data_IF_794258891641
#
_entry.id   IF_794258891641
#
_cell.length_a   1.000
_cell.length_b   1.000
_cell.length_c   1.000
_cell.angle_alpha   90.00
_cell.angle_beta   90.00
_cell.angle_gamma   90.00
#
_symmetry.space_group_name_H-M   'P 1'
#
loop_
_entity.id
_entity.type
_entity.pdbx_description
1 polymer ?
#
# COMPACT_ATOMS: atom_id res chain seq x y z
N UNK A 1 -30.42 -21.76 -3.47
CA UNK A 1 -29.15 -22.32 -3.93
C UNK A 1 -28.30 -20.97 -3.90
N UNK A 2 -27.89 -20.50 -3.08
CA UNK A 2 -26.93 -19.61 -3.10
C UNK A 2 -25.66 -20.06 -1.76
N UNK A 3 -24.44 -20.69 -2.65
CA UNK A 3 -24.07 -21.08 -1.29
C UNK A 3 -22.71 -19.78 -1.70
N UNK A 4 -23.08 -18.42 -0.55
CA UNK A 4 -22.23 -17.43 -0.24
C UNK A 4 -20.66 -18.11 0.21
N UNK A 5 -20.24 -18.88 0.19
CA UNK A 5 -18.80 -19.30 0.47
C UNK A 5 -17.70 -17.78 -0.30
N UNK A 6 -17.82 -16.90 0.97
CA UNK A 6 -17.24 -15.60 0.68
C UNK A 6 -16.12 -16.70 1.84
N UNK A 7 -15.01 -17.10 1.42
CA UNK A 7 -13.53 -17.82 2.76
C UNK A 7 -12.54 -16.34 2.37
N UNK A 8 -13.09 -14.93 2.62
CA UNK A 8 -11.92 -14.61 2.89
C UNK A 8 -11.03 -14.18 4.36
N UNK A 9 -9.65 -14.63 3.95
CA UNK A 9 -9.16 -14.76 5.26
C UNK A 9 -8.07 -13.35 4.99
N UNK A 10 -7.99 -13.07 6.63
CA UNK A 10 -7.64 -11.37 6.30
C UNK A 10 -6.68 -11.54 7.50
N UNK A 11 -5.10 -11.51 6.99
CA UNK A 11 -4.31 -12.20 7.81
C UNK A 11 -3.93 -10.55 8.15
N UNK A 12 -4.01 -10.38 9.11
CA UNK A 12 -3.05 -8.85 10.20
C UNK A 12 -1.63 -9.54 10.84
N UNK A 13 -0.51 -9.56 9.51
CA UNK A 13 0.70 -9.97 10.20
C UNK A 13 1.36 -8.03 10.42
N UNK A 14 1.79 -8.35 12.05
CA UNK A 14 2.69 -7.03 12.46
C UNK A 14 4.25 -7.49 11.61
N UNK A 15 4.75 -6.74 11.13
CA UNK A 15 5.76 -6.53 10.79
C UNK A 15 6.87 -6.92 12.20
N UNK A 16 7.30 -7.72 12.77
CA UNK A 16 7.60 -8.36 13.77
C UNK A 16 9.61 -8.14 13.26
N UNK A 17 10.13 -6.96 13.36
CA UNK A 17 11.33 -6.42 12.59
C UNK A 17 12.16 -7.69 13.13
N UNK A 18 12.49 -8.79 12.50
CA UNK A 18 13.55 -10.26 12.66
C UNK A 18 13.81 -10.23 11.54
N UNK A 19 15.50 -10.02 11.30
CA UNK A 19 15.68 -10.82 9.99
C UNK A 19 15.62 -12.06 8.98
N UNK A 20 14.59 -12.38 8.63
CA UNK A 20 14.45 -13.59 7.85
C UNK A 20 13.08 -13.29 7.35
N UNK A 21 11.96 -12.92 7.55
CA UNK A 21 10.64 -13.19 7.18
C UNK A 21 10.10 -12.29 6.13
N UNK A 22 10.88 -11.00 5.45
CA UNK A 22 10.79 -10.27 4.12
C UNK A 22 11.86 -9.98 3.93
N UNK A 23 13.34 -11.01 3.91
CA UNK A 23 14.70 -10.36 3.59
C UNK A 23 14.26 -9.70 1.93
N UNK A 24 15.38 -8.25 2.31
CA UNK A 24 14.69 -7.27 1.21
C UNK A 24 14.25 -6.25 1.81
N UNK A 25 14.76 -5.68 2.83
CA UNK A 25 14.36 -4.01 2.87
C UNK A 25 14.08 -3.26 1.37
N UNK A 26 13.05 -3.29 1.18
CA UNK A 26 12.82 -2.73 0.28
C UNK A 26 13.35 -0.93 -0.02
N UNK A 27 13.96 -1.86 -1.27
CA UNK A 27 14.79 -0.62 -1.92
C UNK A 27 14.21 1.09 -2.08
N UNK A 28 14.44 2.03 -0.92
CA UNK A 28 13.43 3.35 -0.17
C UNK A 28 13.11 3.28 0.71
N UNK A 29 13.55 2.34 1.79
CA UNK A 29 13.88 2.46 3.64
C UNK A 29 11.87 2.68 3.80
N UNK A 30 11.04 1.94 3.20
CA UNK A 30 9.68 1.90 3.24
C UNK A 30 9.66 0.71 4.15
N UNK A 31 8.85 1.15 5.38
CA UNK A 31 8.41 0.37 6.70
C UNK A 31 7.62 0.50 7.05
N UNK A 32 6.59 -0.56 6.98
CA UNK A 32 5.36 -0.57 7.26
C UNK A 32 4.69 -0.93 8.17
N UNK A 33 3.67 -0.39 9.23
CA UNK A 33 3.01 -1.06 10.18
C UNK A 33 2.47 -2.16 10.29
N UNK A 34 1.62 -2.02 8.93
CA UNK A 34 0.86 -3.55 8.66
C UNK A 34 1.15 -4.05 7.31
N UNK A 35 1.11 -4.97 7.26
CA UNK A 35 1.01 -6.23 6.34
C UNK A 35 -0.29 -6.69 5.79
N UNK A 36 -1.45 -6.67 5.13
CA UNK A 36 -2.21 -7.15 4.95
C UNK A 36 -2.57 -7.88 3.63
N UNK A 37 -2.36 -9.10 3.98
CA UNK A 37 -2.33 -10.79 3.14
C UNK A 37 -4.26 -11.08 2.62
N UNK A 38 -4.26 -10.83 1.70
CA UNK A 38 -5.76 -11.29 0.84
C UNK A 38 -5.61 -12.25 -0.24
N UNK A 39 -6.09 -13.42 0.46
CA UNK A 39 -6.87 -14.35 -0.57
C UNK A 39 -8.00 -14.85 -1.30
N UNK A 40 -7.99 -14.45 -2.41
CA UNK A 40 -9.55 -14.35 -3.22
C UNK A 40 -8.97 -15.12 -4.38
N UNK A 41 -9.75 -16.74 -4.60
CA UNK A 41 -9.74 -17.74 -5.49
C UNK A 41 -8.35 -17.71 -5.52
N UNK A 42 -7.87 -17.85 -6.16
CA UNK A 42 -6.39 -17.81 -7.21
C UNK A 42 -5.53 -16.73 -6.99
N UNK A 43 -6.01 -15.42 -6.43
CA UNK A 43 -5.24 -13.87 -6.72
C UNK A 43 -5.06 -13.87 -4.87
N UNK A 44 -3.92 -13.37 -5.19
CA UNK A 44 -3.16 -12.87 -3.94
C UNK A 44 -2.70 -11.32 -3.67
N UNK A 45 -3.49 -10.61 -2.58
CA UNK A 45 -2.96 -9.30 -2.89
C UNK A 45 -2.03 -9.18 -0.96
N UNK A 46 -0.91 -8.47 -1.55
CA UNK A 46 -0.35 -8.82 -0.53
C UNK A 46 -0.26 -6.58 -0.41
N UNK A 47 -0.86 -6.33 0.38
CA UNK A 47 -1.11 -4.86 0.71
C UNK A 47 -0.13 -4.44 1.88
N UNK A 48 0.93 -3.16 1.80
CA UNK A 48 2.05 -2.61 2.83
C UNK A 48 1.24 -1.47 3.27
N UNK A 49 0.88 -1.12 4.21
CA UNK A 49 0.21 -0.07 4.46
C UNK A 49 0.91 0.40 5.97
N UNK A 50 1.07 1.90 6.12
CA UNK A 50 2.40 2.92 6.48
C UNK A 50 1.49 3.81 7.19
N UNK A 51 0.63 3.85 8.22
CA UNK A 51 0.12 5.15 8.65
C UNK A 51 1.30 6.41 9.27
N UNK A 52 0.96 7.29 8.80
CA UNK A 52 2.48 8.12 8.62
C UNK A 52 1.96 9.42 8.59
N UNK A 53 2.75 10.42 9.46
CA UNK A 53 2.85 11.99 9.43
C UNK A 53 3.62 12.60 8.74
N UNK A 54 2.58 13.22 7.28
CA UNK A 54 3.83 13.27 5.61
C UNK A 54 4.30 14.45 6.18
N UNK A 55 4.37 15.99 7.24
CA UNK A 55 4.34 16.89 7.41
C UNK A 55 6.21 17.33 6.87
N UNK A 56 6.98 16.06 7.46
CA UNK A 56 8.29 16.42 7.02
C UNK A 56 8.92 15.95 5.70
N UNK A 57 7.77 15.06 4.68
CA UNK A 57 8.28 14.38 4.01
C UNK A 57 8.07 15.14 2.51
N UNK A 58 8.82 15.38 1.19
CA UNK A 58 9.10 16.23 0.29
C UNK A 58 7.88 14.98 -0.55
N UNK A 59 7.04 15.91 -1.39
CA UNK A 59 6.05 15.25 -2.73
C UNK A 59 7.06 13.80 -3.32
N UNK A 60 8.49 14.31 -3.45
CA UNK A 60 9.24 13.46 -4.58
C UNK A 60 10.16 12.13 -3.58
N UNK A 61 10.20 12.24 -2.38
CA UNK A 61 10.43 11.34 -0.95
C UNK A 61 10.44 10.07 -1.46
N UNK A 62 11.66 9.00 -1.59
CA UNK A 62 11.26 7.65 -1.79
C UNK A 62 10.22 6.73 -1.30
N UNK A 63 10.08 7.25 -0.08
CA UNK A 63 8.95 6.53 0.71
C UNK A 63 6.91 7.29 0.19
N UNK A 64 7.19 8.43 -0.74
CA UNK A 64 6.01 8.72 -1.24
C UNK A 64 5.80 8.07 -2.53
N UNK A 65 7.46 8.08 -3.05
CA UNK A 65 7.35 7.52 -4.37
C UNK A 65 7.27 5.81 -4.17
N UNK A 66 7.21 5.54 -3.17
CA UNK A 66 7.07 3.23 -2.67
C UNK A 66 6.17 2.78 -3.74
N UNK A 67 4.77 3.49 -3.95
CA UNK A 67 3.77 2.95 -4.48
C UNK A 67 4.58 2.40 -6.11
N UNK A 68 5.74 3.12 -6.76
CA UNK A 68 5.92 2.74 -8.17
C UNK A 68 7.21 1.48 -8.05
N UNK A 69 8.09 1.92 -6.61
CA UNK A 69 8.71 0.72 -6.69
C UNK A 69 8.44 -0.38 -6.39
N UNK A 70 7.63 -0.54 -5.37
CA UNK A 70 6.80 -2.04 -5.40
C UNK A 70 6.04 -2.56 -6.31
N UNK A 71 5.35 -1.86 -7.41
CA UNK A 71 5.17 -2.39 -8.86
C UNK A 71 6.38 -2.83 -9.24
N UNK A 72 7.79 -2.57 -9.38
CA UNK A 72 9.12 -3.33 -9.36
C UNK A 72 9.35 -4.03 -9.52
N UNK A 73 9.44 -4.29 -8.15
CA UNK A 73 9.38 -5.69 -7.40
C UNK A 73 8.06 -6.73 -7.79
N UNK A 74 6.86 -6.71 -8.05
CA UNK A 74 5.65 -7.43 -8.00
C UNK A 74 6.51 -7.82 -9.94
N UNK A 75 7.12 -7.13 -10.42
CA UNK A 75 7.41 -7.24 -12.16
C UNK A 75 9.03 -8.46 -11.39
N UNK A 76 9.48 -8.47 -11.07
CA UNK A 76 10.47 -8.81 -10.49
C UNK A 76 10.67 -10.15 -9.45
N UNK A 77 9.62 -10.35 -8.55
CA UNK A 77 8.95 -11.73 -8.36
C UNK A 77 8.38 -12.60 -9.61
N UNK A 78 7.91 -11.79 -10.37
CA UNK A 78 7.01 -12.82 -11.73
C UNK A 78 8.18 -13.10 -12.58
N UNK A 79 9.11 -12.37 -12.62
CA UNK A 79 10.15 -13.17 -13.63
C UNK A 79 10.64 -14.14 -13.22
N UNK A 80 10.89 -13.95 -11.67
CA UNK A 80 11.93 -15.27 -10.96
C UNK A 80 11.16 -16.16 -10.75
N UNK A 81 9.57 -15.59 -10.34
CA UNK A 81 9.33 -16.71 -9.92
C UNK A 81 7.50 -17.11 -10.91
N UNK A 82 7.08 -17.34 -11.92
CA UNK A 82 6.42 -17.56 -13.21
C UNK A 82 5.50 -18.41 -12.43
N UNK A 83 5.04 -19.29 -11.40
CA UNK A 83 4.13 -19.67 -10.43
C UNK A 83 3.30 -18.56 -9.88
N UNK A 84 4.03 -17.67 -9.34
CA UNK A 84 3.55 -16.19 -8.57
C UNK A 84 2.90 -15.53 -9.21
N UNK A 85 2.80 -15.39 -10.91
CA UNK A 85 2.07 -14.04 -11.40
C UNK A 85 0.46 -14.02 -10.75
N UNK A 86 0.57 -14.38 -9.88
CA UNK A 86 -1.13 -14.74 -8.92
C UNK A 86 -1.36 -13.70 -7.74
N UNK A 87 0.26 -13.11 -7.86
CA UNK A 87 0.75 -12.30 -6.42
C UNK A 87 0.50 -10.67 -6.66
N UNK A 88 -0.03 -10.08 -6.17
CA UNK A 88 -0.38 -8.69 -6.30
C UNK A 88 0.49 -8.09 -5.08
N UNK A 89 1.29 -6.77 -5.37
CA UNK A 89 1.80 -6.24 -4.25
C UNK A 89 0.98 -4.60 -4.27
N UNK A 90 0.59 -4.08 -3.27
CA UNK A 90 0.38 -2.70 -3.05
C UNK A 90 1.42 -2.15 -2.16
N UNK A 91 1.32 -0.49 -2.27
CA UNK A 91 1.29 -0.13 -0.93
C UNK A 91 1.07 1.39 -0.43
N UNK A 92 0.61 1.92 0.75
CA UNK A 92 -0.27 2.89 0.39
C UNK A 92 0.19 3.50 1.91
N UNK A 93 0.23 4.46 1.92
CA UNK A 93 0.41 5.73 3.08
C UNK A 93 -0.61 6.03 3.49
N UNK A 94 -0.99 5.75 4.64
CA UNK A 94 -2.19 6.60 5.17
C UNK A 94 -1.82 7.86 6.03
N UNK A 95 -2.20 8.75 5.66
CA UNK A 95 -1.67 10.14 6.03
C UNK A 95 -2.28 10.37 7.24
N UNK A 96 -1.48 11.04 8.21
CA UNK A 96 -2.02 12.11 9.69
C UNK A 96 -1.89 13.34 9.56
N UNK A 97 -1.55 13.55 8.36
CA UNK A 97 -1.52 14.96 8.21
C UNK A 97 -2.27 15.39 7.36
N UNK A 98 -3.09 16.07 7.54
CA UNK A 98 -4.32 16.59 6.48
C UNK A 98 -3.50 17.03 5.35
N UNK A 99 -4.84 16.81 4.25
CA UNK A 99 -4.36 17.85 2.64
C UNK A 99 -3.77 19.00 2.62
N UNK A 100 -5.08 19.70 3.28
CA UNK A 100 -4.21 21.27 3.24
C UNK A 100 -3.01 21.67 3.74
N UNK A 101 -2.48 20.69 5.05
CA UNK A 101 -1.05 20.95 5.47
C UNK A 101 -0.20 20.67 4.62
N UNK A 102 -0.34 19.50 3.13
CA UNK A 102 0.42 19.26 2.74
C UNK A 102 0.26 19.64 1.20
N UNK A 103 -0.71 20.44 0.61
CA UNK A 103 -0.87 21.30 -0.37
C UNK A 103 0.00 22.30 0.04
N UNK A 104 -0.22 23.15 0.97
CA UNK A 104 0.63 24.02 1.26
C UNK A 104 2.07 24.16 1.12
N UNK A 105 2.47 22.80 1.52
CA UNK A 105 3.89 21.89 1.40
C UNK A 105 4.45 21.60 0.12
N UNK A 106 3.46 21.21 -0.70
CA UNK A 106 4.00 20.43 -1.69
C UNK A 106 2.74 21.17 -3.41
N UNK A 107 3.84 21.94 -3.46
CA UNK A 107 3.09 23.29 -4.62
C UNK A 107 2.51 22.01 -6.10
N UNK A 108 1.27 22.27 -5.94
CA UNK A 108 1.10 21.66 -6.93
C UNK A 108 0.48 20.61 -6.99
N UNK A 109 0.43 19.63 -5.58
CA UNK A 109 -0.29 18.39 -5.41
C UNK A 109 -1.31 18.71 -4.89
N UNK A 110 -2.61 17.75 -5.48
CA UNK A 110 -4.04 18.15 -4.64
C UNK A 110 -4.12 16.95 -4.37
N UNK A 111 -5.37 16.72 -3.71
CA UNK A 111 -5.86 15.73 -2.74
C UNK A 111 -5.52 14.39 -3.87
N UNK A 112 -5.70 14.74 -5.02
CA UNK A 112 -6.43 13.31 -6.11
C UNK A 112 -5.15 12.75 -6.43
N UNK A 113 -4.41 13.92 -6.73
CA UNK A 113 -3.06 13.71 -7.18
C UNK A 113 -1.91 12.72 -5.76
N UNK A 114 -2.52 12.88 -5.12
CA UNK A 114 -1.62 12.39 -3.54
C UNK A 114 -2.24 10.82 -3.36
N UNK A 115 -3.94 11.05 -3.61
CA UNK A 115 -4.56 9.53 -3.67
C UNK A 115 -4.11 8.91 -4.89
N UNK A 116 -3.54 9.74 -6.29
CA UNK A 116 -2.92 8.60 -7.01
C UNK A 116 -2.03 7.89 -6.72
N UNK A 117 -0.65 8.68 -6.18
CA UNK A 117 0.17 8.09 -5.48
C UNK A 117 0.08 6.99 -4.15
N UNK A 118 -1.27 6.61 -3.96
CA UNK A 118 -1.39 6.02 -3.27
C UNK A 118 -1.68 6.43 -1.72
N UNK A 119 -1.42 7.81 -1.76
CA UNK A 119 -1.61 8.40 -0.55
C UNK A 119 -3.20 8.80 0.15
N UNK A 120 -3.43 8.32 1.23
CA UNK A 120 -5.10 8.28 1.36
C UNK A 120 -5.26 8.87 2.67
N UNK A 121 -6.53 9.59 3.30
CA UNK A 121 -6.48 10.83 4.54
C UNK A 121 -7.55 10.49 4.76
N UNK A 122 -7.59 9.51 6.41
CA UNK A 122 -9.19 9.28 7.01
C UNK A 122 -9.27 10.70 7.86
N UNK A 123 -8.45 12.06 8.14
CA UNK A 123 -9.31 12.79 8.14
C UNK A 123 -10.18 13.94 7.87
N UNK A 124 -9.52 13.53 6.58
CA UNK A 124 -10.57 14.66 4.98
C UNK A 124 -10.86 14.05 4.41
N UNK A 125 -10.96 12.19 4.31
CA UNK A 125 -11.78 11.46 3.45
C UNK A 125 -12.41 10.61 3.97
N UNK A 126 -13.94 10.32 4.34
CA UNK A 126 -13.95 9.14 5.12
C UNK A 126 -13.98 8.12 4.52
N UNK A 127 -14.58 8.32 3.17
CA UNK A 127 -14.69 6.82 2.08
C UNK A 127 -12.80 6.49 1.75
N UNK A 128 -11.63 6.63 2.21
CA UNK A 128 -10.53 6.12 2.14
C UNK A 128 -10.41 4.61 1.99
N UNK A 129 -10.93 3.95 2.72
CA UNK A 129 -11.22 2.06 2.59
C UNK A 129 -11.89 2.09 1.72
N UNK A 130 -13.09 3.37 1.11
CA UNK A 130 -13.20 2.28 -0.46
C UNK A 130 -12.18 2.53 -1.58
N UNK A 131 -11.65 3.91 -1.28
CA UNK A 131 -10.84 3.99 -2.59
C UNK A 131 -9.67 3.01 -1.93
N UNK A 132 -9.06 2.55 -0.83
CA UNK A 132 -8.19 1.45 -1.06
C UNK A 132 -8.52 0.13 -1.47
N UNK A 133 -9.81 -0.43 -1.22
CA UNK A 133 -10.31 -1.29 -1.91
C UNK A 133 -10.79 -1.51 -3.65
N UNK A 134 -10.76 -0.18 -3.85
CA UNK A 134 -10.94 0.11 -5.32
C UNK A 134 -9.39 -0.21 -5.74
N UNK A 135 -8.58 0.20 -5.40
CA UNK A 135 -7.22 0.36 -6.30
C UNK A 135 -6.78 -1.00 -5.89
N UNK A 136 -6.88 -1.68 -5.06
CA UNK A 136 -6.48 -3.09 -5.03
C UNK A 136 -7.22 -4.12 -5.79
N UNK A 137 -8.47 -3.50 -6.41
CA UNK A 137 -9.13 -4.16 -7.11
C UNK A 137 -9.63 -5.27 -6.72
N UNK A 138 -10.45 -5.31 -5.74
CA UNK A 138 -11.45 -6.41 -5.16
C UNK A 138 -12.86 -6.49 -4.54
#
# INVERSE_FOLDING_TARGET
>A
MVKNSFHRLIVKLRNIAGKGAVGVFIDGGFEPDFILWIKHQVQQQVVFIDPKGLRQYQANDPKVNFYLSIKDLERTLHANHPDRQHIKLHSFLVSQTRVAVLEGRWPGETQDSMEDKHILFPEDDEYYMEKLVQKIGI
#
